data_IF_845113093859
#
_entry.id   IF_845113093859
#
_cell.length_a   1.000
_cell.length_b   1.000
_cell.length_c   1.000
_cell.angle_alpha   90.00
_cell.angle_beta   90.00
_cell.angle_gamma   90.00
#
_symmetry.space_group_name_H-M   'P 1'
#
loop_
_entity.id
_entity.type
_entity.pdbx_description
1 polymer ?
#
# COMPACT_ATOMS: atom_id res chain seq x y z
N UNK A 1 -7.60 41.10 17.72
CA UNK A 1 -6.04 39.71 18.11
C UNK A 1 -6.16 38.86 16.62
N UNK A 2 -5.78 39.24 16.13
CA UNK A 2 -5.77 38.60 14.39
C UNK A 2 -4.85 37.32 14.55
N UNK A 3 -5.74 36.33 13.89
CA UNK A 3 -5.00 35.22 13.61
C UNK A 3 -4.54 35.27 12.61
N UNK A 4 -3.19 35.06 11.87
CA UNK A 4 -2.00 35.21 10.92
C UNK A 4 -2.32 33.57 10.99
N UNK A 5 -2.65 33.61 9.40
CA UNK A 5 -2.97 32.34 8.71
C UNK A 5 -1.87 32.41 8.17
N UNK A 6 -0.62 31.39 8.09
CA UNK A 6 0.46 31.48 8.04
C UNK A 6 0.10 30.77 6.73
N UNK A 7 0.54 31.82 5.69
CA UNK A 7 0.20 31.43 4.30
C UNK A 7 1.34 30.66 3.32
N UNK A 8 1.29 29.47 3.40
CA UNK A 8 2.10 28.35 2.53
C UNK A 8 2.59 28.96 1.34
N UNK A 9 3.88 29.74 0.58
CA UNK A 9 4.17 30.18 -0.41
C UNK A 9 3.76 29.42 -1.79
N UNK A 10 2.98 28.46 -1.83
CA UNK A 10 2.92 27.55 -3.00
C UNK A 10 1.34 28.31 -3.55
N UNK A 11 0.60 28.43 -2.42
CA UNK A 11 -0.86 28.49 -2.79
C UNK A 11 -1.04 30.15 -3.88
N UNK A 12 0.07 30.97 -4.16
CA UNK A 12 -0.39 32.56 -4.89
C UNK A 12 -0.07 31.68 -5.91
N UNK A 13 0.43 30.59 -6.89
CA UNK A 13 0.75 30.04 -8.20
C UNK A 13 -0.23 29.52 -8.74
N UNK A 14 -1.38 28.79 -7.99
CA UNK A 14 -1.93 28.17 -8.93
C UNK A 14 -3.74 27.99 -8.24
N UNK A 15 -4.44 28.68 -9.19
CA UNK A 15 -5.69 29.13 -9.51
C UNK A 15 -6.54 28.46 -9.52
N UNK A 16 -8.27 28.53 -9.21
CA UNK A 16 -9.15 27.41 -8.96
C UNK A 16 -9.40 26.88 -10.76
N UNK A 17 -9.18 28.32 -11.56
CA UNK A 17 -9.41 28.42 -12.79
C UNK A 17 -7.81 27.96 -13.67
N UNK A 18 -6.98 27.33 -13.48
CA UNK A 18 -5.66 26.81 -13.92
C UNK A 18 -5.94 26.09 -14.93
N UNK A 19 -5.38 26.36 -15.88
CA UNK A 19 -6.01 25.21 -17.45
C UNK A 19 -4.76 24.19 -16.95
N UNK A 20 -5.41 22.81 -17.83
CA UNK A 20 -4.20 21.51 -18.23
C UNK A 20 -2.89 22.20 -18.40
N UNK A 21 -2.68 22.97 -19.34
CA UNK A 21 -1.59 23.62 -20.12
C UNK A 21 -0.80 24.10 -18.75
N UNK A 22 -1.17 25.19 -18.25
CA UNK A 22 -0.49 25.66 -17.14
C UNK A 22 -0.09 24.84 -16.03
N UNK A 23 -0.97 24.17 -15.54
CA UNK A 23 -0.52 22.53 -14.53
C UNK A 23 0.52 21.63 -14.99
N UNK A 24 0.54 21.95 -16.16
CA UNK A 24 1.66 20.44 -17.01
C UNK A 24 2.97 21.58 -17.42
N UNK A 25 3.29 22.96 -17.21
CA UNK A 25 4.25 23.81 -16.85
C UNK A 25 4.76 24.10 -15.10
N UNK A 26 3.66 24.03 -14.16
CA UNK A 26 4.08 23.75 -13.08
C UNK A 26 4.22 22.43 -12.42
N UNK A 27 4.25 21.71 -12.92
CA UNK A 27 4.79 20.27 -12.23
C UNK A 27 5.80 20.25 -12.85
N UNK A 28 6.48 20.51 -13.19
CA UNK A 28 7.93 20.62 -12.87
C UNK A 28 8.66 21.48 -12.56
N UNK A 29 8.46 22.15 -11.64
CA UNK A 29 8.63 22.93 -10.83
C UNK A 29 9.68 22.69 -9.84
N UNK A 30 10.80 23.38 -10.00
CA UNK A 30 11.91 23.52 -8.68
C UNK A 30 11.28 22.98 -6.88
N UNK A 31 9.71 23.97 -6.85
CA UNK A 31 9.42 24.20 -5.76
C UNK A 31 8.33 22.63 -5.45
N UNK A 32 8.37 21.85 -4.67
CA UNK A 32 7.73 21.04 -4.37
C UNK A 32 6.49 21.69 -3.43
N UNK A 33 5.93 21.99 -2.43
CA UNK A 33 4.76 22.81 -2.46
C UNK A 33 4.20 22.82 -3.81
N UNK A 34 4.80 23.12 -4.83
CA UNK A 34 3.63 23.48 -6.19
C UNK A 34 3.64 22.80 -6.75
N UNK A 35 4.23 21.82 -6.93
CA UNK A 35 4.09 20.63 -7.54
C UNK A 35 2.73 19.81 -6.79
N UNK A 36 3.03 19.82 -5.62
CA UNK A 36 1.63 18.90 -4.33
C UNK A 36 0.30 19.74 -4.92
N UNK A 37 0.87 21.34 -4.86
CA UNK A 37 -0.25 22.06 -5.36
C UNK A 37 -1.35 21.48 -6.42
N UNK A 38 -0.25 21.32 -7.51
CA UNK A 38 -0.59 20.86 -9.05
C UNK A 38 -1.26 19.30 -8.48
N UNK A 39 -0.50 18.52 -8.26
CA UNK A 39 -1.27 16.94 -7.88
C UNK A 39 -2.84 17.15 -7.24
N UNK A 40 -3.48 18.30 -6.16
CA UNK A 40 -3.92 18.08 -5.95
C UNK A 40 -5.42 18.78 -6.26
N UNK A 41 -4.52 19.29 -7.63
CA UNK A 41 -6.20 20.78 -8.43
C UNK A 41 -7.26 19.64 -9.15
N UNK A 42 -8.32 20.05 -9.50
CA UNK A 42 -9.09 19.62 -9.97
C UNK A 42 -9.19 19.36 -11.31
N UNK A 43 -8.52 20.38 -12.23
CA UNK A 43 -7.94 20.15 -13.60
C UNK A 43 -6.98 19.44 -13.92
N UNK A 44 -6.31 18.69 -12.87
CA UNK A 44 -4.80 18.57 -13.16
C UNK A 44 -5.46 16.93 -14.37
N UNK A 45 -4.61 16.99 -15.36
CA UNK A 45 -4.75 16.05 -15.91
C UNK A 45 -4.42 14.33 -16.16
N UNK A 46 -4.76 13.69 -16.25
CA UNK A 46 -4.84 11.86 -15.73
C UNK A 46 -3.60 11.91 -15.99
N UNK A 47 -2.65 11.99 -17.14
CA UNK A 47 -1.09 11.73 -17.25
C UNK A 47 -0.34 12.76 -16.65
N UNK A 48 -0.71 12.87 -16.20
CA UNK A 48 -0.06 14.35 -14.79
C UNK A 48 -0.05 13.75 -13.71
N UNK A 49 -1.01 13.18 -13.05
CA UNK A 49 -1.54 12.42 -12.20
C UNK A 49 -0.34 11.17 -11.74
N UNK A 50 -0.62 10.59 -12.91
CA UNK A 50 0.21 9.42 -12.91
C UNK A 50 1.98 9.91 -12.80
N UNK A 51 2.23 10.77 -13.41
CA UNK A 51 3.76 11.45 -13.17
C UNK A 51 3.86 11.85 -11.49
N UNK A 52 2.88 12.28 -11.44
CA UNK A 52 3.26 12.90 -9.92
C UNK A 52 3.15 12.20 -8.76
N UNK A 53 2.46 10.89 -8.84
CA UNK A 53 1.44 9.99 -7.99
C UNK A 53 2.93 9.18 -7.33
N UNK A 54 3.91 9.21 -7.72
CA UNK A 54 4.98 8.32 -7.04
C UNK A 54 5.60 9.59 -5.98
N UNK A 55 5.67 10.54 -6.56
CA UNK A 55 5.72 11.59 -4.84
C UNK A 55 4.90 12.32 -4.48
N UNK A 56 3.84 12.41 -4.52
CA UNK A 56 3.02 13.03 -3.77
C UNK A 56 1.93 12.56 -4.38
N UNK A 57 1.43 10.85 -3.80
CA UNK A 57 0.57 10.29 -3.78
C UNK A 57 -0.58 10.34 -2.97
N UNK A 58 -0.48 11.13 -1.53
CA UNK A 58 -1.55 11.91 -0.76
C UNK A 58 -2.56 12.66 -1.86
N UNK A 59 -1.52 13.77 -2.04
CA UNK A 59 -2.79 14.52 -3.17
C UNK A 59 -3.31 13.96 -3.89
N UNK A 60 -2.64 12.90 -5.02
CA UNK A 60 -3.49 12.29 -5.72
C UNK A 60 -4.18 12.10 -5.86
N UNK A 61 -4.41 10.66 -4.35
CA UNK A 61 -5.97 9.80 -4.21
C UNK A 61 -6.77 10.91 -3.58
N UNK A 62 -6.40 12.31 -3.13
CA UNK A 62 -7.36 13.53 -2.54
C UNK A 62 -7.72 14.26 -3.76
N UNK A 63 -6.90 14.04 -4.96
CA UNK A 63 -7.59 15.10 -5.77
C UNK A 63 -8.88 14.81 -6.25
N UNK A 64 -10.03 15.93 -6.16
CA UNK A 64 -11.44 15.83 -6.89
C UNK A 64 -11.14 14.86 -7.95
N UNK A 65 -10.98 15.08 -9.24
CA UNK A 65 -10.69 14.23 -10.01
C UNK A 65 -10.88 12.90 -10.14
N UNK A 66 -10.60 12.63 -8.92
CA UNK A 66 -9.61 11.00 -8.60
C UNK A 66 -10.74 9.70 -9.16
N UNK A 67 -12.13 10.28 -8.92
CA UNK A 67 -13.42 9.42 -8.71
C UNK A 67 -13.77 9.00 -10.21
N UNK A 68 -13.52 10.62 -10.97
CA UNK A 68 -14.10 10.70 -12.18
C UNK A 68 -13.30 9.72 -13.42
N UNK A 69 -11.92 9.67 -12.56
CA UNK A 69 -10.51 9.16 -13.53
C UNK A 69 -11.06 7.94 -13.83
N UNK A 70 -11.65 6.72 -13.38
CA UNK A 70 -12.31 5.47 -13.15
C UNK A 70 -13.07 5.12 -14.24
N UNK A 71 -14.06 6.47 -14.58
CA UNK A 71 -15.74 6.40 -15.21
C UNK A 71 -15.19 7.09 -16.69
N UNK A 72 -14.12 7.84 -16.96
CA UNK A 72 -13.27 8.40 -18.24
C UNK A 72 -12.27 7.63 -18.75
N UNK A 73 -11.86 6.78 -18.24
CA UNK A 73 -10.59 5.91 -18.49
C UNK A 73 -10.06 4.62 -17.87
N UNK A 74 -10.78 3.42 -18.24
CA UNK A 74 -10.79 2.54 -17.79
C UNK A 74 -9.38 2.05 -17.73
N UNK A 75 -8.71 1.87 -18.57
CA UNK A 75 -7.28 1.81 -18.71
C UNK A 75 -6.26 2.38 -18.50
N UNK A 76 -6.54 3.50 -17.76
CA UNK A 76 -5.26 4.57 -17.25
C UNK A 76 -4.21 3.83 -16.25
N UNK A 77 -4.77 2.78 -15.54
CA UNK A 77 -4.15 2.47 -14.93
C UNK A 77 -2.75 1.48 -14.98
N UNK A 78 -3.27 1.33 -16.18
CA UNK A 78 -1.94 0.25 -17.14
C UNK A 78 -1.17 1.66 -17.69
N UNK A 79 -1.36 2.68 -18.00
CA UNK A 79 -0.55 3.42 -18.15
C UNK A 79 0.28 4.61 -17.37
N UNK A 80 -0.38 4.35 -16.18
CA UNK A 80 0.79 4.44 -15.22
C UNK A 80 1.94 4.14 -14.64
N UNK A 81 3.32 4.84 -14.48
CA UNK A 81 4.45 3.92 -14.37
C UNK A 81 3.96 3.09 -12.77
N UNK A 82 4.70 1.80 -12.82
CA UNK A 82 4.79 0.95 -11.12
C UNK A 82 4.77 1.67 -10.38
N UNK A 83 6.36 2.42 -10.52
CA UNK A 83 6.17 3.32 -8.93
C UNK A 83 4.92 4.41 -8.51
N UNK A 84 4.22 4.85 -9.46
CA UNK A 84 3.58 5.58 -9.10
C UNK A 84 2.08 4.70 -8.29
N UNK A 85 1.78 3.51 -8.89
CA UNK A 85 1.15 2.59 -8.55
C UNK A 85 1.32 1.91 -6.89
N UNK A 86 2.62 1.74 -7.22
CA UNK A 86 3.35 1.21 -5.68
C UNK A 86 3.20 1.82 -4.60
N UNK A 87 3.60 3.31 -5.08
CA UNK A 87 3.30 4.67 -4.02
C UNK A 87 1.33 5.11 -3.56
N UNK A 88 1.04 4.84 -4.59
CA UNK A 88 -0.62 5.29 -4.18
C UNK A 88 -1.24 3.56 -3.38
N UNK A 89 -0.72 2.52 -3.75
CA UNK A 89 -0.88 1.45 -3.01
C UNK A 89 -0.20 1.10 -1.00
N UNK A 90 0.66 1.85 -0.97
CA UNK A 90 1.13 2.02 0.25
C UNK A 90 -0.19 2.88 1.17
N UNK A 91 -0.93 3.60 0.58
CA UNK A 91 -1.90 4.41 1.30
C UNK A 91 -2.99 3.94 1.40
N UNK A 92 -3.77 3.75 2.88
CA UNK A 92 -4.68 3.19 3.19
C UNK A 92 -6.15 3.51 2.88
N UNK A 93 -6.02 4.93 2.17
CA UNK A 93 -7.03 5.43 1.22
C UNK A 93 -7.19 5.07 0.22
N UNK A 94 -6.75 3.83 -0.55
CA UNK A 94 -6.79 3.56 -1.87
C UNK A 94 -8.22 2.87 -2.04
N UNK A 95 -9.11 3.45 -2.92
CA UNK A 95 -9.86 3.04 -3.53
C UNK A 95 -10.58 1.69 -3.67
N UNK A 96 -11.20 1.16 -3.27
CA UNK A 96 -11.69 -0.47 -3.82
C UNK A 96 -11.27 -0.33 -4.79
N UNK A 97 -11.92 0.05 -6.17
CA UNK A 97 -11.82 0.11 -7.48
C UNK A 97 -10.45 0.12 -7.95
N UNK A 98 -9.34 0.72 -7.36
CA UNK A 98 -7.92 0.86 -7.61
C UNK A 98 -7.61 -0.28 -7.09
N UNK A 99 -7.62 -0.90 -6.38
CA UNK A 99 -7.18 -2.27 -5.43
C UNK A 99 -7.63 -3.20 -6.58
N UNK A 100 -8.92 -3.13 -6.97
CA UNK A 100 -9.56 -3.91 -7.92
C UNK A 100 -8.30 -4.33 -9.25
N UNK A 101 -7.95 -3.16 -9.78
CA UNK A 101 -7.61 -3.08 -10.99
C UNK A 101 -5.84 -3.79 -10.78
N UNK A 102 -5.54 -3.05 -9.77
CA UNK A 102 -3.91 -3.72 -9.04
C UNK A 102 -4.08 -5.11 -8.71
N UNK A 103 -5.33 -6.07 -8.44
CA UNK A 103 -5.48 -6.91 -8.40
C UNK A 103 -4.94 -7.99 -9.71
N UNK A 104 -5.38 -7.33 -10.70
CA UNK A 104 -5.40 -7.83 -12.42
C UNK A 104 -4.66 -7.55 -13.18
N UNK A 105 -3.27 -6.64 -12.39
CA UNK A 105 -2.19 -5.94 -13.10
C UNK A 105 -1.32 -6.95 -13.64
N UNK A 106 -0.50 -6.79 -14.94
CA UNK A 106 0.43 -8.07 -14.97
C UNK A 106 1.73 -7.67 -14.47
N UNK A 107 1.99 -6.69 -13.95
CA UNK A 107 2.95 -6.57 -12.73
C UNK A 107 3.28 -7.35 -11.30
N UNK A 108 3.72 -8.47 -11.24
CA UNK A 108 3.87 -9.21 -9.88
C UNK A 108 4.11 -8.56 -8.85
N UNK A 109 4.68 -7.48 -8.64
CA UNK A 109 5.21 -6.07 -7.90
C UNK A 109 4.17 -5.83 -7.73
N UNK A 110 3.24 -4.86 -8.36
CA UNK A 110 1.72 -4.36 -8.09
C UNK A 110 1.18 -5.05 -6.73
N UNK A 111 0.75 -6.85 -8.09
CA UNK A 111 0.22 -7.51 -6.79
C UNK A 111 0.76 -8.15 -5.35
N UNK A 112 1.85 -7.92 -5.43
CA UNK A 112 2.59 -8.13 -4.07
C UNK A 112 2.55 -7.11 -3.06
N UNK A 113 2.43 -5.86 -3.78
CA UNK A 113 2.20 -4.45 -2.91
C UNK A 113 0.69 -4.49 -2.44
N UNK A 114 -0.38 -4.85 -3.01
CA UNK A 114 -1.61 -4.84 -2.79
C UNK A 114 -2.01 -5.86 -1.90
N UNK A 115 -0.95 -6.81 -1.68
CA UNK A 115 -1.12 -8.14 -0.16
C UNK A 115 -0.44 -7.51 0.62
N UNK A 116 0.38 -6.65 0.64
CA UNK A 116 0.05 -5.52 1.83
C UNK A 116 -0.56 -4.52 2.14
N UNK A 117 -1.30 -4.20 1.44
CA UNK A 117 -2.21 -3.43 1.68
C UNK A 117 -3.16 -3.29 3.10
N UNK A 118 -3.17 -2.21 3.93
CA UNK A 118 -3.41 -1.98 5.42
C UNK A 118 -4.98 -2.38 5.42
N UNK A 119 -5.71 -1.96 4.08
CA UNK A 119 -7.36 -2.07 4.06
C UNK A 119 -7.68 -2.89 3.29
N UNK A 120 -7.68 -4.10 3.26
CA UNK A 120 -7.67 -4.95 2.56
C UNK A 120 -8.84 -6.05 3.00
N UNK A 121 -9.93 -6.13 2.90
CA UNK A 121 -11.48 -6.79 2.31
C UNK A 121 -10.97 -8.04 3.02
N UNK A 122 -12.06 -9.03 3.87
CA UNK A 122 -11.57 -10.52 3.96
C UNK A 122 -11.87 -11.32 2.00
N UNK A 123 -12.45 -10.88 1.48
CA UNK A 123 -12.82 -11.12 -0.08
C UNK A 123 -11.86 -11.11 -0.68
N UNK A 124 -10.91 -10.23 -0.88
CA UNK A 124 -9.95 -9.32 -1.11
C UNK A 124 -8.57 -10.29 -0.37
N UNK A 125 -8.45 -10.44 0.63
CA UNK A 125 -7.25 -11.20 1.32
C UNK A 125 -8.04 -13.39 0.70
N UNK A 126 -8.81 -13.48 0.92
CA UNK A 126 -9.01 -14.73 0.44
C UNK A 126 -8.79 -14.72 -1.33
N UNK A 127 -9.06 -14.34 -1.50
CA UNK A 127 -8.72 -14.10 -3.56
C UNK A 127 -7.15 -14.51 -3.21
N UNK A 128 -6.62 -13.63 -2.66
CA UNK A 128 -5.03 -13.13 -2.51
C UNK A 128 -4.42 -14.73 -2.32
N UNK A 129 -5.04 -15.14 -1.18
CA UNK A 129 -4.39 -16.53 -0.79
C UNK A 129 -4.58 -17.78 -1.56
N UNK A 130 -5.51 -17.19 -2.61
CA UNK A 130 -5.33 -18.76 -4.14
C UNK A 130 -4.99 -18.31 -4.79
N UNK A 131 -3.95 -16.92 -4.90
CA UNK A 131 -3.55 -16.36 -5.80
C UNK A 131 -2.42 -17.88 -6.32
N UNK A 132 -1.98 -17.57 -8.10
CA UNK A 132 -1.05 -18.48 -8.49
C UNK A 132 0.21 -18.23 -8.31
N UNK A 133 0.39 -17.44 -7.55
CA UNK A 133 2.44 -16.73 -7.54
C UNK A 133 2.41 -16.94 -5.93
N UNK A 134 2.96 -17.90 -5.50
CA UNK A 134 3.56 -18.23 -3.84
C UNK A 134 3.90 -16.83 -3.34
N UNK A 135 4.84 -16.40 -4.24
CA UNK A 135 5.14 -15.22 -3.36
C UNK A 135 3.57 -13.99 -2.38
N UNK A 136 3.03 -13.97 -3.68
CA UNK A 136 1.31 -13.03 -3.13
C UNK A 136 0.58 -13.96 -2.09
N UNK A 137 0.82 -15.18 -2.04
CA UNK A 137 0.26 -15.72 -1.17
C UNK A 137 0.84 -15.95 0.48
N UNK A 138 2.48 -15.98 0.18
CA UNK A 138 3.44 -15.38 1.02
C UNK A 138 3.20 -14.19 2.04
N UNK A 139 2.66 -13.26 0.95
CA UNK A 139 2.46 -11.96 1.91
C UNK A 139 1.44 -12.36 3.02
N UNK A 140 0.44 -12.67 1.90
CA UNK A 140 -0.94 -13.05 2.83
C UNK A 140 -0.75 -13.59 4.17
N UNK A 141 0.07 -14.73 3.99
CA UNK A 141 0.14 -15.82 4.82
C UNK A 141 1.05 -15.09 6.04
N UNK A 142 1.88 -13.79 5.67
CA UNK A 142 2.39 -13.06 6.35
C UNK A 142 1.17 -11.70 7.54
N UNK A 143 0.49 -12.16 6.91
CA UNK A 143 -0.79 -10.68 7.89
C UNK A 143 -1.51 -11.04 8.92
N UNK A 144 -1.52 -10.50 9.90
CA UNK A 144 -2.39 -10.23 11.66
C UNK A 144 -3.66 -10.34 11.12
N UNK A 145 -4.38 -9.97 10.26
CA UNK A 145 -6.00 -10.02 10.04
C UNK A 145 -6.41 -10.77 8.89
N UNK A 146 -6.02 -12.34 9.29
CA UNK A 146 -5.98 -13.47 8.62
C UNK A 146 -6.82 -14.28 9.21
N UNK A 147 -8.27 -14.53 8.84
CA UNK A 147 -8.70 -15.94 9.54
C UNK A 147 -7.72 -17.08 10.11
N UNK A 148 -8.61 -18.04 11.46
CA UNK A 148 -7.72 -19.04 11.44
C UNK A 148 -7.92 -20.36 10.92
N UNK A 149 -8.68 -20.54 9.43
CA UNK A 149 -9.69 -21.47 8.77
C UNK A 149 -8.49 -21.24 7.59
N UNK A 150 -8.21 -19.93 7.15
CA UNK A 150 -6.97 -19.63 6.09
C UNK A 150 -6.05 -19.94 6.50
N UNK A 151 -5.34 -19.68 7.93
CA UNK A 151 -4.31 -19.58 8.81
C UNK A 151 -4.04 -21.49 8.23
N UNK A 152 -4.99 -21.78 8.63
CA UNK A 152 -4.90 -23.97 8.71
C UNK A 152 -4.95 -24.16 7.10
N UNK A 153 -5.50 -23.33 6.17
CA UNK A 153 -5.06 -23.97 4.95
C UNK A 153 -3.69 -23.63 4.34
N UNK A 154 -3.70 -22.04 4.70
CA UNK A 154 -2.02 -21.99 4.25
C UNK A 154 -0.61 -22.48 4.94
N UNK A 155 -0.92 -22.93 5.88
CA UNK A 155 0.08 -24.08 6.50
C UNK A 155 0.25 -25.27 5.77
N UNK A 156 -0.58 -25.69 5.19
CA UNK A 156 -0.53 -27.00 3.98
C UNK A 156 -0.74 -26.14 2.32
N UNK A 157 -0.01 -25.44 2.05
CA UNK A 157 0.43 -24.58 1.30
C UNK A 157 0.94 -25.52 0.42
N UNK A 158 1.51 -25.76 -1.16
CA UNK A 158 2.34 -26.49 -1.74
C UNK A 158 3.46 -26.02 -1.86
N UNK A 159 3.69 -24.16 -1.46
CA UNK A 159 5.18 -23.91 -1.70
C UNK A 159 5.52 -23.76 0.11
N UNK A 160 6.93 -24.25 0.12
CA UNK A 160 7.38 -23.84 1.40
C UNK A 160 7.60 -22.58 1.74
N UNK A 161 7.67 -21.98 0.84
CA UNK A 161 8.02 -19.71 1.09
C UNK A 161 6.64 -19.58 1.90
N UNK A 162 5.69 -19.77 1.58
CA UNK A 162 4.45 -19.59 2.14
C UNK A 162 4.49 -19.89 3.70
N UNK A 163 4.64 -21.49 3.65
CA UNK A 163 4.47 -21.78 4.94
C UNK A 163 5.99 -21.39 5.98
N UNK A 164 7.20 -21.01 5.41
CA UNK A 164 7.78 -20.23 6.33
C UNK A 164 7.44 -18.51 6.54
N UNK A 165 6.83 -18.22 5.38
CA UNK A 165 6.38 -16.97 6.21
C UNK A 165 5.31 -16.95 7.22
N UNK A 166 4.65 -18.21 7.40
CA UNK A 166 3.62 -18.76 8.11
C UNK A 166 3.93 -18.88 9.22
N UNK A 167 5.30 -19.78 9.79
CA UNK A 167 5.80 -19.88 10.60
C UNK A 167 6.58 -18.58 11.48
N UNK A 168 6.75 -17.51 10.74
CA UNK A 168 7.48 -16.54 11.25
C UNK A 168 6.48 -15.61 12.22
N UNK A 169 5.41 -15.98 12.18
CA UNK A 169 4.49 -15.29 12.74
C UNK A 169 4.92 -15.97 14.62
N UNK A 170 4.07 -15.14 15.58
CA UNK A 170 3.45 -15.06 16.51
C UNK A 170 2.41 -15.38 17.15
N UNK A 171 1.39 -15.01 16.80
CA UNK A 171 0.10 -15.51 16.74
C UNK A 171 -0.59 -16.55 15.88
N UNK A 172 -0.09 -17.30 15.75
CA UNK A 172 -0.26 -18.62 14.91
C UNK A 172 -1.51 -19.56 16.07
N UNK A 173 -2.23 -20.14 15.80
CA UNK A 173 -3.24 -21.26 15.76
C UNK A 173 -2.34 -22.05 16.60
N UNK A 174 -3.08 -23.27 17.22
CA UNK A 174 -1.99 -24.14 18.10
C UNK A 174 -2.20 -25.30 16.61
N UNK A 175 -2.85 -25.47 16.56
CA UNK A 175 -3.20 -26.60 14.98
C UNK A 175 -2.64 -26.17 14.09
N UNK A 176 -2.12 -24.91 13.38
CA UNK A 176 -1.27 -24.78 12.51
C UNK A 176 0.34 -25.06 12.78
N UNK A 177 0.30 -24.33 14.15
CA UNK A 177 1.62 -25.09 14.94
C UNK A 177 2.13 -26.08 14.95
N UNK A 178 1.31 -27.14 15.04
CA UNK A 178 1.20 -28.45 15.34
C UNK A 178 1.61 -29.14 13.59
N UNK A 179 0.46 -28.66 13.00
CA UNK A 179 1.15 -28.70 11.52
C UNK A 179 2.66 -28.53 11.00
N UNK A 180 2.76 -27.00 11.31
CA UNK A 180 4.53 -26.28 10.84
C UNK A 180 5.58 -27.04 12.27
N UNK A 181 5.06 -27.53 12.89
CA UNK A 181 6.48 -28.76 13.55
C UNK A 181 6.96 -29.73 12.97
N UNK A 182 5.85 -30.42 11.75
CA UNK A 182 5.73 -31.69 11.28
C UNK A 182 6.31 -31.05 9.54
N UNK A 183 6.11 -29.83 9.36
CA UNK A 183 6.72 -29.88 7.77
C UNK A 183 7.51 -30.73 7.46
N UNK A 184 8.03 -30.67 5.85
CA UNK A 184 8.49 -31.65 5.29
C UNK A 184 10.04 -30.84 5.30
N UNK A 185 9.98 -29.37 5.22
CA UNK A 185 11.14 -28.45 5.40
C UNK A 185 11.72 -28.26 6.69
N UNK A 186 13.37 -28.54 6.74
CA UNK A 186 14.07 -28.50 7.62
C UNK A 186 14.06 -26.60 8.35
N UNK A 187 13.88 -25.85 7.54
CA UNK A 187 14.31 -24.23 7.51
C UNK A 187 12.61 -23.97 8.50
N UNK A 188 11.21 -24.43 8.30
CA UNK A 188 10.16 -23.96 8.18
C UNK A 188 9.64 -24.85 9.89
N UNK A 189 10.80 -25.80 10.25
CA UNK A 189 10.86 -26.12 11.46
C UNK A 189 11.64 -25.62 11.87
N UNK A 190 12.51 -25.42 11.60
CA UNK A 190 13.61 -24.31 12.53
C UNK A 190 12.66 -23.24 13.17
N UNK A 191 12.20 -22.62 11.98
CA UNK A 191 11.78 -21.07 12.05
C UNK A 191 10.59 -21.57 13.45
N UNK A 192 9.71 -22.27 13.21
CA UNK A 192 8.62 -22.16 14.32
C UNK A 192 9.17 -22.81 15.54
N UNK A 193 10.02 -23.56 15.72
CA UNK A 193 10.51 -24.10 17.06
C UNK A 193 11.49 -22.96 17.67
N UNK A 194 11.77 -21.65 17.21
CA UNK A 194 12.33 -20.70 18.00
C UNK A 194 10.98 -20.05 19.11
N UNK A 195 11.75 -19.91 20.25
CA UNK A 195 10.33 -19.36 21.26
C UNK A 195 9.85 -18.07 20.27
N UNK A 196 8.91 -18.06 20.03
CA UNK A 196 8.20 -16.11 20.04
C UNK A 196 8.76 -15.12 21.22
N UNK A 197 10.08 -14.16 20.73
CA UNK A 197 9.94 -12.90 21.61
C UNK A 197 8.62 -12.23 21.56
N UNK A 198 7.97 -12.34 22.49
CA UNK A 198 6.63 -11.24 22.42
C UNK A 198 7.05 -9.84 21.92
N UNK A 199 8.30 -9.25 21.99
CA UNK A 199 9.00 -8.10 22.28
C UNK A 199 9.46 -7.84 20.64
N UNK A 200 9.49 -8.87 19.96
CA UNK A 200 10.06 -8.52 18.31
C UNK A 200 8.96 -8.96 17.27
N UNK A 201 7.70 -7.97 18.19
CA UNK A 201 7.19 -8.03 16.88
C UNK A 201 7.33 -6.55 15.90
N UNK A 202 7.48 -6.91 14.14
CA UNK A 202 8.31 -6.30 13.81
C UNK A 202 7.15 -4.75 13.99
N UNK A 203 8.02 -3.43 14.56
CA UNK A 203 7.65 -2.42 14.91
C UNK A 203 7.66 -1.55 13.72
N UNK A 204 6.32 -1.19 12.97
CA UNK A 204 5.39 -0.83 11.82
C UNK A 204 6.37 0.68 11.85
N UNK A 205 7.42 0.62 11.45
CA UNK A 205 7.96 2.18 11.13
C UNK A 205 7.23 2.51 9.95
N UNK A 206 6.29 3.24 10.81
CA UNK A 206 5.63 4.07 9.69
C UNK A 206 4.27 5.00 10.85
N UNK A 207 4.57 5.04 12.13
CA UNK A 207 3.92 5.99 13.20
C UNK A 207 5.02 7.27 13.44
N UNK A 208 4.91 7.95 12.82
CA UNK A 208 5.34 9.01 13.13
C UNK A 208 5.37 9.71 14.84
N UNK A 209 6.32 9.19 15.50
CA UNK A 209 6.84 9.46 17.28
C UNK A 209 7.43 10.93 16.68
N UNK A 210 7.28 11.98 16.63
CA UNK A 210 7.71 13.29 17.02
C UNK A 210 8.06 13.46 18.32
N UNK A 211 9.24 13.78 18.03
CA UNK A 211 10.16 13.79 19.23
C UNK A 211 9.28 15.01 19.95
N UNK A 212 9.24 15.07 21.47
CA UNK A 212 9.28 15.94 22.64
C UNK A 212 10.07 15.97 23.87
N UNK A 213 11.44 16.49 23.33
CA UNK A 213 12.12 16.71 24.27
C UNK A 213 11.72 17.99 25.13
N UNK A 214 11.82 17.51 26.47
CA UNK A 214 11.21 19.54 27.05
C UNK A 214 12.30 19.06 28.38
N UNK A 215 13.03 19.62 28.53
CA UNK A 215 13.70 19.94 29.60
C UNK A 215 12.61 20.31 30.95
N UNK A 216 12.88 20.06 31.97
CA UNK A 216 12.61 20.65 33.46
C UNK A 216 13.86 19.97 34.47
#
# INVERSE_FOLDING_TARGET
MAGETEHSPGSTVLRPGSTASELSFLAVHGDAPVRAGVAAHPNTPAELLGQLAAEFPAEVLGNPAWPLLRLAQPNLLKAWPDAAVLALLRLPQAPEWFRYHAAKSDSLEVQVALARHPALSPAEIDQLARHSAWVVRARIAARTDVSAELLHTLAHDPDYGVRLALASRSDLPASSVAALRRDPSHFVRQVISKPSDPASAPCCSCCACGRAEISA
#
